data_IF_418675991973
#
_entry.id   IF_418675991973
#
_cell.length_a   1.000
_cell.length_b   1.000
_cell.length_c   1.000
_cell.angle_alpha   90.00
_cell.angle_beta   90.00
_cell.angle_gamma   90.00
#
_symmetry.space_group_name_H-M   'P 1'
#
loop_
_entity.id
_entity.type
_entity.pdbx_description
1 polymer ?
#
# COMPACT_ATOMS: atom_id res chain seq x y z
N UNK A 1 20.29 12.40 -34.82
CA UNK A 1 19.78 12.18 -33.44
C UNK A 1 19.37 13.47 -33.12
N UNK A 2 17.66 13.27 -33.57
CA UNK A 2 16.65 14.41 -32.56
C UNK A 2 16.43 14.30 -31.42
N UNK A 3 17.45 14.97 -30.50
CA UNK A 3 17.14 14.83 -29.00
C UNK A 3 15.82 15.12 -28.92
N UNK A 4 14.76 14.69 -28.43
CA UNK A 4 13.30 15.21 -27.94
C UNK A 4 13.44 16.17 -27.44
N UNK A 5 12.87 17.44 -27.27
CA UNK A 5 12.61 18.25 -26.33
C UNK A 5 11.68 18.36 -25.81
N UNK A 6 11.78 18.10 -24.30
CA UNK A 6 10.82 17.70 -22.99
C UNK A 6 10.84 19.00 -22.95
N UNK A 7 9.85 19.79 -23.29
CA UNK A 7 9.22 21.18 -23.03
C UNK A 7 9.00 21.77 -21.28
N UNK A 8 8.38 20.44 -20.45
CA UNK A 8 8.08 20.36 -19.40
C UNK A 8 9.16 19.88 -18.46
N UNK A 9 10.38 19.35 -18.80
CA UNK A 9 11.13 19.41 -18.10
C UNK A 9 12.56 20.87 -18.13
N UNK A 10 12.65 21.29 -19.81
CA UNK A 10 13.36 22.69 -19.87
C UNK A 10 12.67 23.39 -18.98
N UNK A 11 11.34 23.93 -18.86
CA UNK A 11 10.49 24.91 -18.20
C UNK A 11 11.07 24.69 -16.81
N UNK A 12 10.81 23.32 -16.29
CA UNK A 12 11.32 22.94 -14.49
C UNK A 12 12.78 23.27 -14.39
N UNK A 13 13.62 23.30 -15.18
CA UNK A 13 15.04 23.34 -15.03
C UNK A 13 15.45 25.38 -15.08
N UNK A 14 14.30 25.66 -15.81
CA UNK A 14 14.30 27.45 -16.21
C UNK A 14 13.46 28.14 -15.20
N UNK A 15 12.98 27.23 -14.30
CA UNK A 15 11.96 27.86 -13.05
C UNK A 15 12.23 27.75 -11.93
N UNK A 16 12.91 28.26 -10.87
CA UNK A 16 13.25 28.43 -9.39
C UNK A 16 12.09 28.56 -8.68
N UNK A 17 11.68 27.00 -8.31
CA UNK A 17 10.78 27.01 -7.12
C UNK A 17 10.82 27.96 -5.93
N UNK A 18 10.58 28.74 -5.10
CA UNK A 18 11.51 29.72 -3.71
C UNK A 18 10.02 29.49 -2.96
N UNK A 19 10.51 28.86 -1.72
CA UNK A 19 9.37 28.82 -0.53
C UNK A 19 8.96 30.56 0.00
N UNK A 20 7.88 30.46 0.04
CA UNK A 20 7.40 32.23 0.32
C UNK A 20 8.13 32.68 1.20
N UNK A 21 9.12 31.92 2.21
CA UNK A 21 9.31 32.92 3.30
C UNK A 21 10.50 33.26 2.93
N UNK A 22 11.15 32.52 1.74
CA UNK A 22 12.43 33.35 0.77
C UNK A 22 12.04 34.28 0.24
N UNK A 23 11.45 34.73 -0.44
CA UNK A 23 10.30 35.36 -1.08
C UNK A 23 10.41 36.66 -0.36
N UNK A 24 9.88 36.68 1.18
CA UNK A 24 9.65 37.61 2.31
C UNK A 24 10.94 38.42 2.73
N UNK A 25 11.95 37.25 2.80
CA UNK A 25 13.19 37.44 3.28
C UNK A 25 13.69 38.24 2.40
N UNK A 26 13.68 38.26 0.75
CA UNK A 26 14.28 38.80 -0.32
C UNK A 26 13.42 40.67 0.03
N UNK A 27 12.34 40.38 0.66
CA UNK A 27 11.14 41.83 0.11
C UNK A 27 10.14 41.77 -0.44
N UNK A 28 9.75 40.85 -0.92
CA UNK A 28 8.62 40.77 -1.76
C UNK A 28 7.39 40.31 -0.86
N UNK A 29 6.78 40.89 -0.17
CA UNK A 29 5.56 40.77 0.74
C UNK A 29 4.60 40.58 -0.17
N UNK A 30 4.08 40.90 -1.32
CA UNK A 30 3.42 39.98 -1.99
C UNK A 30 3.25 39.65 -3.79
N UNK A 31 2.68 38.11 -4.02
CA UNK A 31 3.54 37.38 -5.04
C UNK A 31 2.30 37.11 -5.56
N UNK A 32 2.26 36.86 -7.00
CA UNK A 32 0.92 36.40 -7.65
C UNK A 32 1.15 34.91 -7.74
N UNK A 33 0.83 34.34 -7.34
CA UNK A 33 0.93 32.89 -7.61
C UNK A 33 -0.20 32.24 -9.02
N UNK A 34 0.75 31.96 -10.08
CA UNK A 34 0.35 31.34 -11.19
C UNK A 34 0.57 29.72 -11.37
N UNK A 35 -0.76 29.24 -11.08
CA UNK A 35 -0.70 27.75 -11.01
C UNK A 35 -0.23 27.02 -12.82
N UNK A 36 0.29 25.79 -11.93
CA UNK A 36 1.48 25.44 -12.89
C UNK A 36 0.58 24.95 -14.06
N UNK A 37 -0.26 24.41 -13.70
CA UNK A 37 -1.46 23.39 -14.44
C UNK A 37 -1.81 24.38 -15.65
N UNK A 38 -2.25 25.44 -15.52
CA UNK A 38 -2.91 26.30 -16.68
C UNK A 38 -1.51 27.14 -16.99
N UNK A 39 -0.56 27.55 -16.35
CA UNK A 39 0.30 27.46 -17.24
C UNK A 39 1.31 26.87 -18.66
N UNK A 40 1.17 25.24 -18.09
CA UNK A 40 1.19 24.11 -18.84
C UNK A 40 0.08 23.77 -19.91
N UNK A 41 -1.22 24.05 -19.73
CA UNK A 41 -2.21 24.34 -20.81
C UNK A 41 -1.49 25.23 -21.82
N UNK A 42 -1.61 26.47 -21.25
CA UNK A 42 -1.46 27.62 -22.29
C UNK A 42 -0.41 27.03 -23.41
N UNK A 43 1.14 26.72 -22.27
CA UNK A 43 2.04 26.12 -23.35
C UNK A 43 1.94 25.47 -24.58
N UNK A 44 0.97 24.17 -23.92
CA UNK A 44 0.46 22.82 -24.85
C UNK A 44 -0.40 24.16 -26.11
N UNK A 45 -0.93 24.33 -25.83
CA UNK A 45 -2.36 24.83 -26.87
C UNK A 45 -1.53 26.07 -28.24
N UNK A 46 -0.49 26.61 -27.20
CA UNK A 46 0.30 27.56 -27.92
C UNK A 46 1.25 26.62 -28.81
N UNK A 47 1.82 25.29 -28.63
CA UNK A 47 2.23 24.75 -29.12
C UNK A 47 1.90 24.02 -30.67
N UNK A 48 0.33 23.40 -29.62
CA UNK A 48 -0.48 22.83 -30.93
C UNK A 48 -1.03 23.78 -32.04
N UNK A 49 -1.26 24.91 -31.63
CA UNK A 49 -1.86 26.08 -32.37
C UNK A 49 -0.05 26.21 -33.55
N UNK A 50 0.81 26.38 -33.03
CA UNK A 50 2.02 26.35 -34.24
C UNK A 50 2.73 25.47 -34.91
N UNK A 51 2.06 24.05 -34.15
CA UNK A 51 2.15 23.48 -34.84
C UNK A 51 1.35 22.44 -36.28
N UNK A 52 0.03 23.25 -35.86
CA UNK A 52 -1.20 23.04 -36.44
C UNK A 52 -0.84 24.34 -38.24
N UNK A 53 -0.11 25.57 -37.67
CA UNK A 53 0.23 26.18 -38.68
C UNK A 53 1.36 25.98 -39.57
N UNK A 54 1.99 25.42 -39.32
CA UNK A 54 3.02 24.61 -39.99
C UNK A 54 3.09 23.28 -40.29
N UNK A 55 1.98 22.30 -40.14
CA UNK A 55 1.27 21.19 -41.11
C UNK A 55 0.52 21.59 -42.18
N UNK A 56 -0.22 22.68 -41.99
CA UNK A 56 -0.61 23.57 -42.83
C UNK A 56 -0.18 24.47 -43.78
N UNK A 57 1.27 24.45 -43.59
CA UNK A 57 2.33 25.41 -44.60
C UNK A 57 2.94 23.93 -45.36
N UNK A 58 3.07 22.78 -44.58
CA UNK A 58 3.30 21.43 -45.27
C UNK A 58 2.82 21.09 -46.11
N UNK A 59 3.42 20.80 -47.59
CA UNK A 59 2.94 20.24 -48.93
C UNK A 59 2.82 18.89 -48.27
N UNK A 60 1.26 18.22 -49.00
CA UNK A 60 0.67 17.19 -48.76
C UNK A 60 1.24 16.15 -49.09
N UNK A 61 2.76 15.89 -49.96
CA UNK A 61 3.90 14.71 -49.38
C UNK A 61 4.19 14.51 -48.40
N UNK A 62 4.53 15.78 -47.90
CA UNK A 62 5.62 15.81 -46.30
C UNK A 62 4.47 15.23 -45.13
N UNK A 63 3.27 15.69 -45.25
CA UNK A 63 2.68 15.35 -44.06
C UNK A 63 2.02 13.87 -44.10
N UNK A 64 2.02 13.24 -45.30
CA UNK A 64 1.27 12.00 -45.70
C UNK A 64 2.59 10.99 -45.21
N UNK A 65 4.34 11.56 -45.32
CA UNK A 65 5.02 10.78 -44.84
C UNK A 65 5.24 10.66 -43.35
N UNK A 66 4.97 11.73 -42.78
CA UNK A 66 4.92 12.04 -41.52
C UNK A 66 3.88 11.52 -40.83
N UNK A 67 2.57 11.03 -41.39
CA UNK A 67 1.86 10.20 -40.91
C UNK A 67 1.77 8.60 -40.87
N UNK A 68 2.66 8.31 -41.95
CA UNK A 68 3.30 6.71 -42.06
C UNK A 68 4.45 6.40 -41.28
N UNK A 69 5.04 7.81 -40.69
CA UNK A 69 6.19 7.82 -39.93
C UNK A 69 5.46 7.17 -38.18
N UNK A 70 4.42 8.11 -37.83
CA UNK A 70 3.77 8.39 -37.31
C UNK A 70 2.91 7.00 -36.81
N UNK A 71 2.43 6.50 -37.58
CA UNK A 71 1.92 5.26 -37.85
C UNK A 71 2.48 3.62 -37.45
N UNK A 72 3.87 3.66 -37.91
CA UNK A 72 5.29 2.44 -37.73
C UNK A 72 5.41 3.15 -36.15
N UNK A 73 6.27 4.16 -35.73
CA UNK A 73 6.33 4.52 -33.99
C UNK A 73 5.17 4.56 -33.50
N UNK A 74 4.05 4.35 -33.52
CA UNK A 74 2.84 3.94 -32.70
C UNK A 74 2.71 2.59 -32.62
N UNK A 75 2.36 2.18 -33.52
CA UNK A 75 2.89 0.48 -34.16
C UNK A 75 3.84 -0.46 -33.11
N UNK A 76 5.07 0.31 -33.16
CA UNK A 76 6.55 -0.05 -32.64
C UNK A 76 6.17 0.15 -30.63
N UNK A 77 5.48 1.20 -30.85
CA UNK A 77 5.59 1.35 -29.26
C UNK A 77 4.17 0.95 -28.36
N UNK A 78 3.24 0.53 -29.37
CA UNK A 78 2.36 -0.85 -28.58
C UNK A 78 2.56 -1.95 -28.49
N UNK A 79 4.07 -2.76 -29.64
CA UNK A 79 4.17 -4.11 -29.79
C UNK A 79 5.12 -3.85 -28.08
N UNK A 80 5.61 -2.67 -27.97
CA UNK A 80 7.33 -2.69 -26.99
C UNK A 80 5.95 -2.35 -25.82
N UNK A 81 4.76 -1.94 -25.62
CA UNK A 81 4.22 -1.82 -24.51
C UNK A 81 3.40 -3.16 -24.07
N UNK A 82 3.07 -3.94 -25.39
CA UNK A 82 2.55 -4.99 -24.90
C UNK A 82 3.37 -6.18 -24.69
N UNK A 83 4.44 -6.24 -25.28
CA UNK A 83 5.50 -7.34 -24.84
C UNK A 83 6.14 -6.78 -23.53
N UNK A 84 6.26 -5.50 -22.96
CA UNK A 84 6.03 -5.59 -21.45
C UNK A 84 5.56 -5.75 -20.49
N UNK A 85 4.47 -5.58 -21.16
CA UNK A 85 2.82 -6.20 -20.01
C UNK A 85 2.96 -8.09 -20.32
N UNK A 86 3.20 -8.37 -21.19
CA UNK A 86 3.54 -10.06 -21.30
C UNK A 86 4.83 -10.50 -20.28
N UNK A 87 6.22 -9.88 -20.54
CA UNK A 87 7.40 -10.03 -19.91
C UNK A 87 6.68 -10.07 -18.79
N UNK A 88 6.02 -9.02 -17.73
CA UNK A 88 5.84 -8.61 -16.87
C UNK A 88 4.69 -9.85 -15.82
N UNK A 89 3.55 -10.30 -16.70
CA UNK A 89 2.57 -11.32 -16.61
C UNK A 89 3.74 -12.72 -16.24
N UNK A 90 4.55 -12.68 -17.45
CA UNK A 90 5.05 -14.28 -17.60
C UNK A 90 6.07 -13.89 -15.98
N UNK A 91 6.44 -12.64 -15.38
CA UNK A 91 7.11 -12.86 -14.28
C UNK A 91 6.81 -13.29 -13.54
N UNK A 92 5.42 -12.27 -12.77
CA UNK A 92 4.44 -13.00 -12.10
C UNK A 92 4.05 -14.42 -11.82
N UNK A 93 4.06 -15.25 -12.91
CA UNK A 93 3.44 -16.12 -13.14
C UNK A 93 4.49 -17.49 -13.08
N UNK A 94 6.06 -17.04 -12.80
CA UNK A 94 6.96 -17.67 -12.28
C UNK A 94 6.91 -17.09 -10.93
N UNK A 95 6.98 -15.89 -10.71
CA UNK A 95 7.09 -16.25 -9.13
C UNK A 95 6.20 -16.24 -8.47
N UNK A 96 4.83 -16.47 -8.94
CA UNK A 96 3.46 -17.80 -8.26
C UNK A 96 3.64 -19.04 -8.13
N UNK A 97 4.36 -19.71 -8.84
CA UNK A 97 4.68 -20.77 -9.54
C UNK A 97 5.91 -21.56 -8.21
N UNK A 98 6.80 -20.27 -8.08
CA UNK A 98 8.14 -20.25 -7.55
C UNK A 98 7.37 -20.29 -6.06
N UNK A 99 6.30 -19.77 -5.21
CA UNK A 99 5.50 -19.52 -4.16
C UNK A 99 4.95 -20.83 -3.99
N UNK A 100 4.29 -21.16 -4.85
CA UNK A 100 3.44 -22.65 -4.97
C UNK A 100 4.24 -23.87 -4.69
N UNK A 101 5.59 -23.80 -5.35
CA UNK A 101 6.47 -25.02 -5.01
C UNK A 101 7.30 -24.78 -3.50
N UNK A 102 7.72 -23.46 -3.12
CA UNK A 102 7.70 -23.02 -1.59
C UNK A 102 6.78 -24.03 -0.70
N UNK A 103 5.36 -23.46 -1.04
CA UNK A 103 4.18 -23.54 -0.25
C UNK A 103 4.09 -25.40 0.44
N UNK A 104 4.26 -26.02 -0.79
CA UNK A 104 4.82 -27.22 -0.92
C UNK A 104 5.75 -28.03 -0.31
N UNK A 105 6.64 -27.64 -0.40
CA UNK A 105 7.47 -28.02 0.45
C UNK A 105 7.95 -27.86 2.25
N UNK A 106 6.93 -26.72 2.38
CA UNK A 106 7.21 -26.67 3.73
C UNK A 106 6.24 -27.15 4.37
N UNK A 107 4.79 -27.91 3.16
CA UNK A 107 3.73 -28.40 3.86
C UNK A 107 4.55 -29.84 3.93
N UNK A 108 4.93 -30.59 2.76
CA UNK A 108 6.00 -31.83 3.13
C UNK A 108 6.76 -31.63 4.43
N UNK A 109 7.66 -30.90 4.84
CA UNK A 109 8.29 -30.34 5.80
C UNK A 109 7.19 -30.36 6.92
N UNK A 110 6.29 -29.90 7.30
CA UNK A 110 5.48 -30.08 8.13
C UNK A 110 4.18 -31.34 8.36
N UNK A 111 4.35 -31.96 7.56
CA UNK A 111 4.04 -33.20 7.39
C UNK A 111 4.52 -34.04 8.19
N UNK A 112 6.10 -34.35 7.75
CA UNK A 112 7.35 -34.90 8.30
C UNK A 112 7.74 -34.90 9.66
N UNK A 113 7.43 -33.48 10.07
CA UNK A 113 7.11 -33.35 11.58
C UNK A 113 6.37 -33.55 12.12
N UNK A 114 5.18 -33.60 11.50
CA UNK A 114 4.09 -33.96 12.24
C UNK A 114 3.93 -35.73 12.33
N UNK A 115 4.70 -36.35 11.61
CA UNK A 115 5.00 -38.16 11.49
C UNK A 115 6.04 -38.06 12.71
N UNK A 116 7.02 -37.41 12.58
CA UNK A 116 8.17 -37.18 13.60
C UNK A 116 7.33 -37.37 15.44
N UNK A 117 6.67 -36.17 15.36
CA UNK A 117 6.05 -35.99 16.47
C UNK A 117 5.36 -37.54 17.01
N UNK A 118 4.20 -37.67 16.01
CA UNK A 118 3.48 -39.19 16.47
C UNK A 118 4.10 -40.21 16.50
N UNK A 119 5.57 -40.71 16.18
CA UNK A 119 6.34 -41.73 16.47
C UNK A 119 6.97 -41.14 17.45
N UNK A 120 7.21 -40.31 17.69
CA UNK A 120 8.22 -40.13 19.00
C UNK A 120 6.48 -39.87 20.52
N UNK A 121 5.46 -40.14 20.17
CA UNK A 121 4.43 -39.68 20.66
C UNK A 121 4.13 -41.33 21.21
N UNK A 122 3.95 -42.18 19.93
CA UNK A 122 3.60 -43.40 20.21
C UNK A 122 4.67 -44.40 20.67
N UNK A 123 6.20 -43.58 20.42
CA UNK A 123 6.84 -44.70 21.35
C UNK A 123 7.38 -44.65 22.80
N UNK A 124 6.20 -43.20 23.65
CA UNK A 124 5.83 -42.85 24.48
C UNK A 124 4.72 -44.06 25.26
N UNK A 125 4.11 -44.29 24.76
CA UNK A 125 3.41 -45.13 24.71
C UNK A 125 2.97 -46.65 24.63
N UNK A 126 4.06 -47.11 24.28
CA UNK A 126 4.49 -48.83 24.04
C UNK A 126 5.49 -48.88 25.18
N UNK A 127 6.03 -48.56 26.64
CA UNK A 127 6.46 -48.81 27.25
C UNK A 127 5.55 -49.40 28.98
N UNK A 128 4.80 -50.20 29.07
CA UNK A 128 4.74 -51.03 30.36
C UNK A 128 5.24 -51.02 31.14
N UNK A 129 6.01 -50.58 32.36
CA UNK A 129 6.20 -51.52 33.42
C UNK A 129 6.47 -50.34 34.75
N UNK A 130 5.24 -51.02 35.67
CA UNK A 130 5.26 -51.05 36.88
C UNK A 130 6.75 -51.17 37.82
N UNK A 131 7.28 -50.19 38.58
CA UNK A 131 8.03 -50.36 39.17
C UNK A 131 9.63 -49.90 39.15
N UNK A 132 10.47 -49.24 39.76
CA UNK A 132 11.30 -49.05 40.53
C UNK A 132 12.93 -48.98 39.18
N UNK A 133 13.22 -47.57 39.34
CA UNK A 133 14.69 -47.62 39.29
C UNK A 133 15.20 -45.87 38.80
N UNK A 134 16.36 -45.56 39.94
CA UNK A 134 16.93 -44.17 39.83
C UNK A 134 17.11 -43.30 38.01
N UNK A 135 16.95 -41.88 38.54
CA UNK A 135 17.53 -40.92 37.59
C UNK A 135 18.46 -40.27 39.05
N UNK A 136 19.55 -40.13 38.34
CA UNK A 136 20.88 -39.16 38.81
C UNK A 136 20.00 -37.76 38.64
N UNK A 137 20.16 -36.89 39.66
CA UNK A 137 20.64 -35.45 40.19
C UNK A 137 20.32 -34.58 38.96
N UNK A 138 19.04 -34.15 39.07
CA UNK A 138 18.52 -32.35 38.59
C UNK A 138 17.91 -32.11 40.00
N UNK A 139 17.91 -30.81 40.26
CA UNK A 139 17.52 -30.25 41.91
C UNK A 139 16.33 -30.24 41.33
N UNK A 140 15.45 -30.94 42.68
CA UNK A 140 14.37 -31.26 43.34
C UNK A 140 14.16 -29.56 43.97
N UNK A 141 13.93 -28.61 43.12
CA UNK A 141 12.53 -27.45 43.36
C UNK A 141 11.97 -27.91 44.81
N UNK A 142 12.51 -27.23 46.12
CA UNK A 142 11.19 -27.67 47.25
C UNK A 142 10.29 -27.20 47.08
N UNK A 143 8.97 -27.61 47.36
CA UNK A 143 7.61 -27.05 47.51
C UNK A 143 7.60 -25.73 47.96
N UNK A 144 8.10 -25.93 49.09
CA UNK A 144 8.54 -24.52 49.81
C UNK A 144 8.98 -23.24 49.08
N UNK A 145 10.28 -23.67 48.51
CA UNK A 145 10.84 -22.92 47.37
C UNK A 145 9.77 -22.19 46.67
N UNK A 146 9.06 -23.02 45.86
CA UNK A 146 8.12 -22.64 45.13
C UNK A 146 7.05 -21.51 45.58
N UNK A 147 6.85 -21.89 46.59
CA UNK A 147 5.64 -21.19 47.64
C UNK A 147 6.44 -19.68 48.12
N UNK A 148 7.98 -19.27 48.56
CA UNK A 148 7.99 -18.53 48.60
C UNK A 148 8.92 -17.49 47.44
N UNK A 149 8.74 -18.43 46.58
CA UNK A 149 9.26 -17.13 44.55
C UNK A 149 7.36 -16.76 44.58
N UNK A 150 6.51 -17.81 44.54
CA UNK A 150 5.28 -17.06 44.37
C UNK A 150 5.15 -16.37 45.33
N UNK A 151 5.15 -16.03 46.64
CA UNK A 151 4.61 -14.83 47.61
C UNK A 151 5.79 -13.83 47.06
N UNK A 152 6.74 -14.11 47.02
CA UNK A 152 7.77 -12.93 46.32
C UNK A 152 7.38 -12.83 44.89
N UNK A 153 7.15 -12.95 44.20
CA UNK A 153 6.46 -13.03 42.79
C UNK A 153 5.10 -12.05 42.95
N UNK A 154 4.50 -12.47 44.06
CA UNK A 154 3.00 -11.99 44.59
C UNK A 154 3.29 -11.09 45.11
N UNK A 155 3.96 -10.68 46.19
CA UNK A 155 4.55 -9.36 46.86
C UNK A 155 4.78 -8.21 45.85
N UNK A 156 5.80 -8.32 45.08
CA UNK A 156 6.77 -7.76 43.98
C UNK A 156 5.65 -7.42 42.73
N UNK A 157 4.37 -7.94 42.65
CA UNK A 157 3.50 -7.66 41.62
C UNK A 157 2.25 -6.77 42.18
N UNK A 158 2.53 -6.61 43.43
CA UNK A 158 1.44 -5.70 44.68
C UNK A 158 2.33 -4.13 44.88
N UNK A 159 3.67 -3.83 44.19
CA UNK A 159 4.54 -2.94 44.97
C UNK A 159 4.50 -2.28 43.29
N UNK A 160 3.81 -2.72 42.24
CA UNK A 160 3.93 -2.07 41.12
C UNK A 160 2.43 -1.68 40.26
N UNK A 161 2.06 -0.07 40.52
CA UNK A 161 0.25 -0.23 40.40
C UNK A 161 0.18 -0.36 38.51
N UNK A 162 -0.05 -1.70 38.28
CA UNK A 162 -0.46 -2.40 37.08
C UNK A 162 -1.97 -2.66 37.33
N UNK A 163 -3.10 -1.33 37.37
CA UNK A 163 -4.86 -1.32 37.33
C UNK A 163 -5.15 -0.86 36.01
N UNK A 164 -5.28 -1.46 35.27
CA UNK A 164 -6.42 -0.82 34.46
C UNK A 164 -5.65 -0.12 32.91
N UNK A 165 -5.35 -1.11 31.85
CA UNK A 165 -5.82 -0.56 30.72
C UNK A 165 -6.30 -1.23 29.75
N UNK A 166 -6.52 -2.80 30.12
CA UNK A 166 -7.23 -3.52 29.16
C UNK A 166 -9.18 -3.32 28.83
N UNK A 167 -9.39 -2.45 29.82
CA UNK A 167 -10.88 -2.09 29.90
C UNK A 167 -10.69 -1.32 28.97
N UNK A 168 -9.96 -0.03 29.39
CA UNK A 168 -10.14 1.36 28.32
C UNK A 168 -10.38 0.75 27.05
N UNK A 169 -9.35 0.03 26.25
CA UNK A 169 -9.00 -0.16 24.71
C UNK A 169 -10.31 -1.41 24.85
N UNK A 170 -11.12 -1.54 25.59
CA UNK A 170 -12.45 -2.72 25.06
C UNK A 170 -13.72 -1.46 24.95
N UNK A 171 -13.43 -0.45 25.95
CA UNK A 171 -14.63 0.02 25.84
C UNK A 171 -14.62 1.40 24.89
N UNK A 172 -13.43 1.63 24.28
CA UNK A 172 -13.20 2.73 22.94
C UNK A 172 -13.29 1.67 22.13
N UNK A 173 -13.12 0.36 21.84
CA UNK A 173 -13.57 -0.19 20.57
C UNK A 173 -15.03 -0.48 20.62
N UNK A 174 -15.49 -0.45 21.97
CA UNK A 174 -16.77 -0.42 21.42
C UNK A 174 -17.68 0.87 21.32
N UNK A 175 -17.32 1.84 21.79
CA UNK A 175 -17.66 3.42 21.50
C UNK A 175 -17.80 3.62 19.91
N UNK A 176 -16.19 2.92 19.51
CA UNK A 176 -15.92 3.30 17.93
C UNK A 176 -17.07 2.53 16.96
N UNK A 177 -17.32 1.14 17.63
CA UNK A 177 -18.30 0.66 17.21
C UNK A 177 -19.78 0.74 16.86
N UNK A 178 -20.15 1.55 18.11
CA UNK A 178 -21.47 2.80 18.31
C UNK A 178 -21.69 3.65 17.42
N UNK A 179 -20.00 4.13 17.30
CA UNK A 179 -20.16 5.44 16.22
C UNK A 179 -20.32 4.96 14.76
N UNK A 180 -19.14 4.00 14.67
CA UNK A 180 -19.88 3.58 13.17
C UNK A 180 -21.14 2.37 12.71
N UNK A 181 -21.52 2.14 13.51
CA UNK A 181 -22.81 1.96 13.41
C UNK A 181 -24.36 2.85 13.33
N UNK A 182 -23.89 3.59 14.32
CA UNK A 182 -24.55 5.02 13.64
C UNK A 182 -24.27 5.65 12.98
N UNK A 183 -22.85 6.00 12.39
CA UNK A 183 -22.59 6.86 11.24
C UNK A 183 -23.20 5.91 9.76
N UNK A 184 -23.43 4.56 10.05
CA UNK A 184 -24.10 3.77 8.89
C UNK A 184 -25.39 3.96 9.18
N UNK A 185 -25.85 3.86 9.92
CA UNK A 185 -27.79 4.63 9.67
C UNK A 185 -27.66 5.63 9.99
N UNK A 186 -27.05 6.79 10.05
CA UNK A 186 -27.20 8.16 9.73
C UNK A 186 -26.68 8.45 8.73
N UNK A 187 -25.67 7.45 7.64
CA UNK A 187 -25.34 7.62 6.05
C UNK A 187 -26.35 6.92 5.35
N UNK A 188 -27.36 5.94 5.90
CA UNK A 188 -28.53 5.78 4.95
C UNK A 188 -29.46 6.40 5.27
N UNK A 189 -29.85 7.66 6.23
CA UNK A 189 -30.94 8.50 6.89
C UNK A 189 -30.53 9.89 6.14
N UNK A 190 -29.34 10.31 5.98
CA UNK A 190 -29.22 11.55 5.08
C UNK A 190 -29.15 11.50 4.23
N UNK A 191 -28.85 10.51 3.42
CA UNK A 191 -29.32 9.91 1.63
C UNK A 191 -30.23 9.28 0.94
N UNK A 192 -31.51 10.45 1.29
CA UNK A 192 -32.75 9.90 0.73
C UNK A 192 -32.89 8.66 0.85
N UNK A 193 -33.66 7.98 1.27
CA UNK A 193 -34.63 6.73 0.90
C UNK A 193 -35.40 6.84 -0.30
N UNK A 194 -34.40 6.39 -1.50
CA UNK A 194 -34.90 5.65 -2.46
C UNK A 194 -34.73 4.35 -2.66
N UNK A 195 -36.20 3.78 -2.23
CA UNK A 195 -36.05 2.51 -2.44
C UNK A 195 -35.46 2.39 -4.00
N UNK A 196 -34.60 1.25 -3.85
CA UNK A 196 -33.33 0.43 -4.54
C UNK A 196 -34.70 -0.75 -5.54
N UNK A 197 -35.46 -0.21 -6.15
CA UNK A 197 -35.93 -0.79 -7.08
C UNK A 197 -35.21 -1.66 -8.32
N UNK A 198 -35.03 -2.42 -8.34
CA UNK A 198 -34.54 -3.46 -9.45
C UNK A 198 -34.70 -2.17 -10.64
N UNK A 199 -33.02 -1.92 -10.81
CA UNK A 199 -32.93 -1.30 -12.62
C UNK A 199 -33.89 -1.93 -13.73
N UNK A 200 -35.19 -0.51 -14.07
CA UNK A 200 -35.44 -1.01 -15.49
C UNK A 200 -34.56 -1.79 -16.53
N UNK A 201 -35.04 -2.99 -17.20
CA UNK A 201 -34.23 -3.15 -18.35
C UNK A 201 -33.76 -2.24 -19.44
N UNK A 202 -34.90 -1.27 -19.64
CA UNK A 202 -34.47 -0.04 -20.36
C UNK A 202 -33.25 1.01 -19.86
N UNK A 203 -33.22 1.41 -18.40
CA UNK A 203 -31.33 1.95 -18.18
C UNK A 203 -30.32 1.21 -17.90
N UNK A 204 -30.46 -0.55 -17.81
CA UNK A 204 -29.75 -1.05 -18.19
C UNK A 204 -29.01 -1.38 -19.63
N UNK A 205 -30.02 -0.97 -20.97
CA UNK A 205 -30.09 -0.80 -21.79
C UNK A 205 -29.19 0.39 -22.39
N UNK A 206 -29.84 1.01 -21.59
CA UNK A 206 -28.93 2.97 -21.69
C UNK A 206 -27.70 3.31 -21.45
N UNK A 207 -27.26 2.10 -20.67
CA UNK A 207 -25.69 2.09 -20.01
C UNK A 207 -25.10 1.47 -20.76
N UNK A 208 -25.13 0.73 -22.12
CA UNK A 208 -24.59 -0.20 -22.83
C UNK A 208 -24.83 0.05 -24.15
N UNK A 209 -26.06 0.77 -24.53
CA UNK A 209 -26.36 1.91 -25.58
C UNK A 209 -25.54 3.49 -25.74
N UNK A 210 -25.20 3.50 -24.55
CA UNK A 210 -24.07 5.02 -24.87
C UNK A 210 -23.05 4.85 -25.78
N UNK A 211 -22.79 5.09 -26.73
CA UNK A 211 -21.59 4.83 -27.68
C UNK A 211 -20.32 6.05 -26.57
N UNK A 212 -19.48 5.00 -26.32
CA UNK A 212 -18.20 4.98 -26.42
C UNK A 212 -17.68 6.64 -25.93
N UNK A 213 -18.11 7.74 -25.64
CA UNK A 213 -17.72 9.32 -25.76
C UNK A 213 -17.69 9.92 -24.36
N UNK A 214 -18.23 8.77 -23.15
CA UNK A 214 -17.58 9.70 -21.95
C UNK A 214 -16.39 8.99 -21.19
N UNK A 215 -14.95 9.33 -21.30
CA UNK A 215 -14.23 9.51 -20.53
C UNK A 215 -14.39 8.84 -18.76
N UNK A 216 -14.66 7.81 -19.30
CA UNK A 216 -14.69 7.35 -17.11
C UNK A 216 -13.22 8.12 -16.67
N UNK A 217 -13.95 9.25 -15.63
CA UNK A 217 -13.11 10.10 -15.32
C UNK A 217 -12.45 9.67 -14.14
N UNK A 218 -11.13 8.59 -14.46
CA UNK A 218 -10.69 7.71 -13.50
C UNK A 218 -9.33 8.46 -12.46
N UNK A 219 -10.13 8.63 -11.51
CA UNK A 219 -9.66 8.86 -10.32
C UNK A 219 -8.54 8.77 -9.65
N UNK A 220 -7.84 7.38 -10.56
CA UNK A 220 -6.89 6.55 -9.71
C UNK A 220 -5.80 7.19 -9.99
N UNK A 221 -5.12 8.16 -10.67
CA UNK A 221 -4.17 8.68 -11.06
C UNK A 221 -4.37 10.02 -9.98
N UNK A 222 -5.40 10.47 -9.42
CA UNK A 222 -5.26 11.50 -8.48
C UNK A 222 -5.08 10.84 -6.82
N UNK A 223 -5.07 9.77 -6.71
CA UNK A 223 -4.75 8.87 -5.22
C UNK A 223 -3.25 8.76 -5.34
N UNK A 224 -2.54 10.26 -4.74
CA UNK A 224 -1.06 9.90 -4.40
C UNK A 224 -0.86 8.92 -2.99
N UNK A 225 -0.65 7.89 -2.83
CA UNK A 225 -0.85 6.52 -1.63
C UNK A 225 0.79 7.94 -0.89
N UNK A 226 0.44 8.69 -0.19
CA UNK A 226 1.16 9.14 0.63
C UNK A 226 2.09 7.98 1.46
N UNK A 227 2.99 7.06 0.76
CA UNK A 227 4.18 6.75 1.04
C UNK A 227 4.30 7.33 2.63
N UNK A 228 4.10 7.28 3.53
CA UNK A 228 4.49 7.53 4.71
C UNK A 228 5.69 6.61 4.77
N UNK A 229 7.12 7.48 4.52
CA UNK A 229 7.85 6.47 4.76
C UNK A 229 8.10 6.48 6.48
N UNK A 230 7.22 5.86 7.00
CA UNK A 230 7.80 4.71 8.33
C UNK A 230 8.93 4.38 7.83
N UNK A 231 9.72 4.88 8.33
CA UNK A 231 11.42 4.45 8.57
C UNK A 231 11.08 2.63 8.93
N UNK A 232 11.61 1.88 8.70
CA UNK A 232 11.37 0.65 8.78
C UNK A 232 11.84 0.26 10.13
N UNK A 233 11.69 -0.83 10.55
CA UNK A 233 11.38 -1.58 11.89
C UNK A 233 12.73 -0.63 12.55
N UNK A 234 13.64 -1.19 11.90
CA UNK A 234 15.20 -0.14 13.02
C UNK A 234 15.21 1.32 13.22
N UNK A 235 13.97 2.40 12.37
CA UNK A 235 14.22 3.81 12.65
C UNK A 235 13.34 3.92 14.12
N UNK A 236 12.29 2.92 13.85
CA UNK A 236 11.29 3.03 14.96
C UNK A 236 12.07 2.74 16.05
N UNK A 237 12.68 1.66 16.41
CA UNK A 237 13.28 1.10 17.31
C UNK A 237 14.84 2.10 17.80
N UNK A 238 15.63 2.92 16.97
CA UNK A 238 16.12 3.99 17.41
C UNK A 238 15.32 5.29 18.30
N UNK A 239 14.13 5.87 17.41
CA UNK A 239 13.22 6.57 18.28
C UNK A 239 13.11 5.90 19.50
N UNK A 240 12.80 4.98 20.32
CA UNK A 240 12.26 4.21 21.36
C UNK A 240 13.32 4.22 22.05
N UNK A 241 15.03 4.13 21.33
CA UNK A 241 15.93 4.27 22.37
C UNK A 241 16.07 5.56 22.70
N UNK A 242 15.62 6.41 21.78
CA UNK A 242 15.52 7.84 22.22
C UNK A 242 15.04 8.40 23.25
N UNK A 243 14.16 7.79 23.17
CA UNK A 243 12.87 8.19 24.05
C UNK A 243 13.24 7.96 25.60
N UNK A 244 13.31 6.27 26.09
CA UNK A 244 13.83 5.60 26.89
C UNK A 244 15.19 6.85 27.61
N UNK A 245 16.09 7.30 26.76
CA UNK A 245 17.19 7.76 27.22
C UNK A 245 16.62 9.24 27.83
N UNK A 246 15.53 9.69 26.82
CA UNK A 246 14.98 11.11 28.08
C UNK A 246 14.48 10.93 28.92
N UNK A 247 14.11 9.72 29.61
CA UNK A 247 13.43 9.55 30.99
C UNK A 247 14.24 9.17 31.84
N UNK A 248 15.52 9.07 31.59
CA UNK A 248 16.16 9.41 33.05
C UNK A 248 17.13 10.63 32.89
#
# INVERSE_FOLDING_TARGET
MSSAFDVPKAVDKRLSTMAVDELAKRGMRTVKVLDKASIMSLIDEAVETVVADRLAELKADDRDRLREEAKTQFKKLVQERNSRQKEQQEAYEERIENLRAQAVSLEEKLEEAERQKDEVSTQVEETPVVETVEVPASPSLDVDQIRDVVREAVAEAKTEPTEVTSGSQMEDLKASIDALANKVVQGAAATSSKHVEPPSEDALMALFSREGDEEVENNLDQVEIKNAKAGGVAANLAKLKNLQKETE
#
